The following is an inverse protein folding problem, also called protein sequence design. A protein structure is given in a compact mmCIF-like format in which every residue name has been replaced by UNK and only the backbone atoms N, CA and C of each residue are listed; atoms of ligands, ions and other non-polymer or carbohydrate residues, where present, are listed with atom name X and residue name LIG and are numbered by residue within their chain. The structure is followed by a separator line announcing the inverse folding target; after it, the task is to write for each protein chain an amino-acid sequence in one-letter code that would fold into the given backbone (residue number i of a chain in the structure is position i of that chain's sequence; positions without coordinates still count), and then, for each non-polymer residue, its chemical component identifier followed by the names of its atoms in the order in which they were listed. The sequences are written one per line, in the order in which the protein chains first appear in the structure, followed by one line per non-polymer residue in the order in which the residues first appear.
data_IF_757489127497
#
_entry.id   IF_757489127497
#
_cell.length_a   1.000
_cell.length_b   1.000
_cell.length_c   1.000
_cell.angle_alpha   90.00
_cell.angle_beta   90.00
_cell.angle_gamma   90.00
#
_symmetry.space_group_name_H-M   'P 1'
#
loop_
_entity.id
_entity.type
_entity.pdbx_description
1 polymer ?
#
# COMPACT_ATOMS: atom_id res chain seq x y z
N UNK A 1 15.00 -72.86 45.77
CA UNK A 1 14.65 -71.56 46.54
C UNK A 1 15.69 -70.65 45.29
N UNK A 2 14.64 -69.89 44.97
CA UNK A 2 15.19 -68.74 44.28
C UNK A 2 16.15 -68.83 42.54
N UNK A 3 15.78 -69.17 42.03
CA UNK A 3 16.66 -68.97 40.22
C UNK A 3 16.50 -67.94 39.60
N UNK A 4 17.70 -67.15 39.07
CA UNK A 4 17.29 -65.83 38.80
C UNK A 4 17.73 -66.02 37.20
N UNK A 5 16.88 -66.04 36.25
CA UNK A 5 17.51 -66.60 34.83
C UNK A 5 17.80 -65.29 33.80
N UNK A 6 19.08 -64.69 33.91
CA UNK A 6 18.70 -63.00 32.89
C UNK A 6 18.69 -63.83 31.65
N UNK A 7 17.82 -63.56 30.64
CA UNK A 7 18.05 -63.65 28.97
C UNK A 7 18.68 -62.67 28.82
N UNK A 8 19.99 -62.56 27.84
CA UNK A 8 20.85 -61.54 27.37
C UNK A 8 20.37 -61.52 25.99
N UNK A 9 19.19 -60.64 25.29
CA UNK A 9 18.73 -60.90 24.07
C UNK A 9 19.78 -59.43 23.08
N UNK A 10 20.75 -59.77 22.10
CA UNK A 10 21.56 -59.20 21.74
C UNK A 10 20.79 -58.22 20.48
N UNK A 11 20.52 -57.15 20.79
CA UNK A 11 20.05 -56.36 19.46
C UNK A 11 20.78 -56.13 18.26
N UNK A 12 20.86 -56.40 17.40
CA UNK A 12 21.18 -56.46 15.71
C UNK A 12 20.69 -54.88 15.53
N UNK A 13 21.89 -53.96 15.87
CA UNK A 13 21.30 -52.45 15.00
C UNK A 13 22.28 -53.17 13.08
N UNK A 14 21.15 -52.69 12.57
CA UNK A 14 21.25 -52.73 11.27
C UNK A 14 21.45 -50.71 10.80
N UNK A 15 22.29 -50.60 10.47
CA UNK A 15 23.03 -49.11 9.94
C UNK A 15 21.80 -49.10 8.74
N UNK A 16 21.42 -48.17 9.04
CA UNK A 16 20.13 -47.44 8.18
C UNK A 16 21.00 -46.42 7.65
N UNK A 17 21.34 -46.75 6.16
CA UNK A 17 22.12 -45.86 5.53
C UNK A 17 21.06 -45.09 5.40
N UNK A 18 20.78 -43.50 5.39
CA UNK A 18 19.80 -42.25 5.04
C UNK A 18 20.81 -41.85 3.88
N UNK A 19 20.04 -42.00 2.70
CA UNK A 19 20.13 -40.82 1.59
C UNK A 19 19.60 -40.19 1.81
N UNK A 20 20.64 -38.86 1.78
CA UNK A 20 19.99 -37.25 2.03
C UNK A 20 20.13 -36.96 0.61
N UNK A 21 18.60 -36.98 -0.26
CA UNK A 21 18.40 -36.80 -1.35
C UNK A 21 18.81 -34.79 -0.98
N UNK A 22 19.84 -34.55 -1.53
CA UNK A 22 19.58 -33.02 -1.88
C UNK A 22 18.80 -32.72 -2.67
N UNK A 23 17.35 -32.46 -2.38
CA UNK A 23 16.66 -32.01 -3.43
C UNK A 23 16.57 -30.37 -2.81
N UNK A 24 16.51 -29.97 -3.92
CA UNK A 24 16.52 -28.54 -4.15
C UNK A 24 14.85 -28.21 -3.08
N UNK A 25 15.10 -27.96 -2.00
CA UNK A 25 13.58 -27.30 -1.68
C UNK A 25 13.66 -26.06 -1.91
N UNK A 26 13.16 -25.59 -3.29
CA UNK A 26 12.89 -24.13 -3.33
C UNK A 26 11.67 -24.06 -2.25
N UNK A 27 11.94 -23.08 -1.43
CA UNK A 27 11.01 -23.05 -0.06
C UNK A 27 9.87 -22.13 -1.11
N UNK A 28 8.71 -22.40 -1.75
CA UNK A 28 7.56 -22.16 -2.09
C UNK A 28 7.07 -21.27 -1.16
N UNK A 29 7.36 -19.97 -1.18
CA UNK A 29 6.57 -19.23 0.04
C UNK A 29 5.13 -19.45 -0.13
N UNK A 30 4.84 -19.60 0.62
CA UNK A 30 3.46 -19.64 0.84
C UNK A 30 3.01 -18.01 0.98
N UNK A 31 2.42 -18.03 0.31
CA UNK A 31 1.75 -15.90 0.06
C UNK A 31 0.44 -16.38 0.56
N UNK A 32 0.43 -16.42 1.81
CA UNK A 32 -0.95 -15.99 2.50
C UNK A 32 -1.30 -13.98 2.35
N UNK A 33 -2.37 -13.86 1.56
CA UNK A 33 -2.60 -12.62 0.99
C UNK A 33 -3.17 -12.54 2.49
N UNK A 34 -2.71 -11.58 3.19
CA UNK A 34 -2.97 -10.80 4.93
C UNK A 34 -4.95 -10.78 4.07
N UNK A 35 -5.74 -11.13 3.34
CA UNK A 35 -7.17 -10.42 3.25
C UNK A 35 -7.98 -11.31 4.18
N UNK A 36 -7.55 -11.38 5.26
CA UNK A 36 -8.44 -11.42 6.85
C UNK A 36 -8.56 -9.79 7.01
N UNK A 37 -9.89 -9.73 6.40
CA UNK A 37 -10.49 -8.73 7.08
C UNK A 37 -10.19 -7.86 8.16
N UNK A 38 -9.95 -8.77 8.92
CA UNK A 38 -9.53 -8.58 10.81
C UNK A 38 -7.98 -8.07 11.37
N UNK A 39 -7.28 -8.57 10.30
CA UNK A 39 -5.93 -8.18 10.93
C UNK A 39 -4.58 -7.56 10.31
N UNK A 40 -5.14 -7.20 9.20
CA UNK A 40 -4.30 -6.22 8.25
C UNK A 40 -5.13 -4.85 7.75
N UNK A 41 -6.44 -4.46 8.04
CA UNK A 41 -6.63 -3.37 7.36
C UNK A 41 -5.97 -2.53 7.98
N UNK A 42 -5.38 -1.27 7.11
CA UNK A 42 -5.90 -0.08 7.39
C UNK A 42 -6.79 0.66 6.88
N UNK A 43 -7.23 2.08 7.50
CA UNK A 43 -8.46 2.56 6.81
C UNK A 43 -7.51 4.08 6.34
N UNK A 44 -7.95 4.72 5.33
CA UNK A 44 -7.52 5.47 4.42
C UNK A 44 -8.47 6.62 3.77
N UNK A 45 -7.96 8.02 4.01
CA UNK A 45 -8.73 8.57 4.03
C UNK A 45 -8.07 9.78 2.30
N UNK A 46 -9.12 10.35 1.39
CA UNK A 46 -8.57 11.15 0.87
C UNK A 46 -9.63 12.38 0.64
N UNK A 47 -8.46 13.94 0.67
CA UNK A 47 -9.08 14.85 0.57
C UNK A 47 -8.97 15.67 -0.48
N UNK A 48 -9.70 15.84 -1.15
CA UNK A 48 -9.09 17.07 -2.51
C UNK A 48 -8.66 18.21 -1.75
N UNK A 49 -7.40 18.67 -2.18
CA UNK A 49 -7.29 20.57 -2.05
C UNK A 49 -6.66 20.86 -3.32
N UNK A 50 -7.06 21.98 -3.13
CA UNK A 50 -7.06 23.58 -3.85
C UNK A 50 -5.73 24.08 -3.65
N UNK A 51 -4.61 24.69 -4.44
CA UNK A 51 -3.76 25.48 -4.26
C UNK A 51 -4.03 26.82 -3.78
N UNK A 52 -3.59 27.91 -2.90
CA UNK A 52 -3.91 29.11 -2.39
C UNK A 52 -3.39 29.95 -3.29
N UNK A 53 -3.87 31.36 -3.01
CA UNK A 53 -3.28 32.36 -4.09
C UNK A 53 -1.63 32.65 -3.87
N UNK A 54 -1.79 31.86 -2.55
CA UNK A 54 0.13 31.88 -1.92
C UNK A 54 0.64 30.84 -2.07
N UNK A 55 0.05 30.14 -2.95
CA UNK A 55 0.65 28.70 -3.13
C UNK A 55 2.42 28.95 -3.51
N UNK A 56 3.19 28.08 -3.26
CA UNK A 56 4.32 27.96 -3.77
C UNK A 56 4.91 26.59 -2.72
N UNK A 57 5.85 25.63 -3.54
CA UNK A 57 6.49 24.69 -3.65
C UNK A 57 6.77 25.04 -1.66
N UNK A 58 7.89 25.82 -1.31
CA UNK A 58 8.47 26.41 -0.31
C UNK A 58 7.26 26.88 0.97
N UNK A 59 6.21 27.66 0.19
CA UNK A 59 5.11 27.79 1.13
C UNK A 59 4.23 26.15 1.53
N UNK A 60 4.17 25.69 0.67
CA UNK A 60 3.73 24.15 0.97
C UNK A 60 4.74 22.91 1.96
N UNK A 61 6.25 23.36 1.74
CA UNK A 61 6.78 22.97 2.46
C UNK A 61 7.08 23.32 3.97
N UNK A 62 6.54 24.97 4.03
CA UNK A 62 6.79 25.13 5.78
C UNK A 62 5.40 24.82 5.89
N UNK A 63 4.18 24.67 5.31
CA UNK A 63 3.07 24.37 5.88
C UNK A 63 3.32 23.19 6.18
N UNK A 64 3.51 22.05 5.60
CA UNK A 64 3.70 20.68 6.33
C UNK A 64 4.32 20.38 7.44
N UNK A 65 5.96 20.89 7.32
CA UNK A 65 6.39 20.77 8.24
C UNK A 65 5.51 21.39 9.58
N UNK A 66 4.98 22.63 9.60
CA UNK A 66 4.37 23.31 10.92
C UNK A 66 3.25 22.32 11.18
N UNK A 67 3.04 21.57 10.44
CA UNK A 67 1.20 20.33 10.56
C UNK A 67 1.98 19.63 11.65
N UNK A 68 3.34 19.08 10.74
CA UNK A 68 4.03 17.59 11.77
C UNK A 68 4.23 18.12 13.09
N UNK A 69 4.75 19.15 13.44
CA UNK A 69 5.28 20.04 14.46
C UNK A 69 3.57 19.84 15.91
N UNK A 70 2.71 19.73 14.98
CA UNK A 70 1.53 19.11 15.67
C UNK A 70 1.25 17.79 16.08
N UNK A 71 1.26 17.64 17.34
CA UNK A 71 0.79 15.75 18.02
C UNK A 71 0.40 15.16 17.30
N UNK A 72 0.77 14.42 16.86
CA UNK A 72 0.10 13.09 15.81
C UNK A 72 -0.54 11.95 16.98
N UNK A 73 -2.02 11.22 16.69
CA UNK A 73 -2.06 10.57 17.70
C UNK A 73 -1.63 8.80 17.37
N UNK A 74 -1.06 8.40 18.18
CA UNK A 74 -0.61 7.17 17.95
C UNK A 74 -1.49 5.87 16.44
N UNK A 75 -3.07 6.18 16.00
CA UNK A 75 -3.68 5.81 15.47
C UNK A 75 -3.30 6.20 14.02
N UNK A 76 -2.37 7.36 13.78
CA UNK A 76 -1.89 7.98 12.75
C UNK A 76 -1.15 6.88 12.07
N UNK A 77 -1.01 6.23 10.78
CA UNK A 77 0.17 5.24 10.40
C UNK A 77 0.72 6.16 9.49
N UNK A 78 0.56 7.20 8.98
CA UNK A 78 0.78 7.96 8.06
C UNK A 78 -0.22 9.02 7.16
N UNK A 79 0.76 9.99 6.22
CA UNK A 79 0.37 11.17 5.42
C UNK A 79 0.97 11.48 4.03
N UNK A 80 0.31 11.24 2.86
CA UNK A 80 0.89 11.81 1.65
C UNK A 80 0.37 12.82 0.91
N UNK A 81 0.75 13.28 0.44
CA UNK A 81 0.33 14.34 -0.69
C UNK A 81 0.51 13.79 -2.08
N UNK A 82 -0.73 14.02 -2.71
CA UNK A 82 -0.68 13.83 -4.86
C UNK A 82 -0.58 15.11 -4.99
N UNK A 83 0.08 15.32 -6.60
CA UNK A 83 -0.15 16.04 -7.03
C UNK A 83 -0.28 15.68 -9.02
N UNK A 84 -1.56 15.43 -9.60
CA UNK A 84 -2.13 14.56 -10.62
C UNK A 84 -1.25 15.13 -12.27
N UNK A 85 -0.06 14.09 -12.37
CA UNK A 85 0.42 14.75 -13.84
C UNK A 85 -0.55 14.19 -15.16
N UNK A 86 -1.16 15.48 -15.44
CA UNK A 86 -2.25 15.49 -16.41
C UNK A 86 -1.82 16.51 -17.20
N UNK A 87 -2.33 16.92 -18.29
CA UNK A 87 -2.15 17.62 -19.34
C UNK A 87 -3.54 18.88 -19.30
N UNK A 88 -4.45 18.03 -18.72
CA UNK A 88 -5.65 18.91 -18.48
C UNK A 88 -6.00 19.17 -17.56
N UNK A 89 -6.28 20.77 -17.87
CA UNK A 89 -6.57 22.58 -16.86
C UNK A 89 -7.64 22.33 -15.93
N UNK A 90 -7.94 20.38 -15.33
CA UNK A 90 -8.89 20.49 -14.26
C UNK A 90 -8.10 20.54 -13.11
N UNK A 91 -8.96 21.87 -12.63
CA UNK A 91 -9.17 22.60 -11.15
C UNK A 91 -8.84 22.11 -9.73
N UNK A 92 -8.75 20.52 -9.96
CA UNK A 92 -8.82 19.92 -8.54
C UNK A 92 -8.20 18.68 -8.63
N UNK A 93 -6.80 18.52 -8.85
CA UNK A 93 -6.04 16.77 -8.80
C UNK A 93 -4.71 17.20 -7.94
N UNK A 94 -5.14 17.50 -7.07
CA UNK A 94 -4.24 17.57 -5.72
C UNK A 94 -4.96 16.85 -4.47
N UNK A 95 -4.27 15.67 -3.98
CA UNK A 95 -5.21 15.09 -2.55
C UNK A 95 -4.22 15.19 -1.45
N UNK A 96 -4.86 14.65 -0.07
CA UNK A 96 -4.00 14.92 0.77
C UNK A 96 -4.64 13.19 1.42
N UNK A 97 -3.65 12.41 1.52
CA UNK A 97 -4.34 10.82 2.02
C UNK A 97 -3.75 11.20 3.64
N UNK A 98 -4.46 10.76 4.62
CA UNK A 98 -4.25 10.19 5.72
C UNK A 98 -4.50 8.72 6.06
N UNK A 99 -3.49 8.27 6.66
CA UNK A 99 -3.72 6.61 6.82
C UNK A 99 -4.19 6.11 8.20
N UNK A 100 -4.60 5.71 8.43
CA UNK A 100 -5.26 5.11 10.37
C UNK A 100 -5.37 3.82 10.48
N UNK A 101 -5.14 3.23 11.87
CA UNK A 101 -5.30 1.90 12.30
C UNK A 101 -6.75 1.33 11.76
N UNK A 102 -7.59 2.29 12.24
CA UNK A 102 -8.91 1.92 11.74
C UNK A 102 -9.40 3.25 11.43
N UNK A 103 -11.08 2.51 10.83
CA UNK A 103 -12.11 3.70 10.53
C UNK A 103 -12.34 4.91 11.84
N UNK A 104 -12.97 3.80 13.02
CA UNK A 104 -13.83 4.07 14.30
C UNK A 104 -12.13 5.12 14.85
N UNK A 105 -11.27 4.91 14.85
CA UNK A 105 -9.88 5.85 15.39
C UNK A 105 -9.99 7.15 14.45
N UNK A 106 -9.79 7.13 13.54
CA UNK A 106 -10.00 8.22 12.27
C UNK A 106 -11.07 9.03 12.47
N UNK A 107 -12.25 8.60 12.64
CA UNK A 107 -13.84 9.29 13.03
C UNK A 107 -13.66 10.40 14.88
N UNK A 108 -13.17 9.67 15.34
CA UNK A 108 -12.27 10.13 16.67
C UNK A 108 -11.33 11.27 16.68
N UNK A 109 -10.19 11.11 15.80
CA UNK A 109 -9.08 11.84 15.73
C UNK A 109 -9.76 13.37 15.09
N UNK A 110 -10.65 13.20 13.78
CA UNK A 110 -11.45 14.15 13.39
C UNK A 110 -11.98 14.97 14.10
N UNK A 111 -12.55 14.70 15.14
CA UNK A 111 -13.16 15.20 16.03
C UNK A 111 -12.58 15.98 16.96
N UNK A 112 -11.57 15.62 17.52
CA UNK A 112 -10.19 16.33 18.22
C UNK A 112 -9.70 17.00 17.71
N UNK A 113 -9.46 17.19 15.95
CA UNK A 113 -8.91 17.98 15.30
C UNK A 113 -9.66 19.20 15.11
N UNK A 114 -11.16 19.35 14.70
CA UNK A 114 -11.86 20.17 14.71
C UNK A 114 -12.11 21.00 15.50
N UNK A 115 -11.80 20.04 16.99
CA UNK A 115 -11.97 20.78 18.77
C UNK A 115 -10.53 21.53 19.16
N UNK A 116 -9.51 21.59 18.11
CA UNK A 116 -8.65 21.36 18.80
C UNK A 116 -8.40 23.12 18.12
N UNK A 117 -7.87 24.21 18.91
CA UNK A 117 -7.19 25.45 19.12
C UNK A 117 -5.99 25.77 18.01
N UNK A 118 -4.91 24.89 17.94
CA UNK A 118 -3.91 24.44 17.59
C UNK A 118 -3.84 24.17 16.16
N UNK A 119 -5.01 23.34 15.40
CA UNK A 119 -5.30 22.96 14.51
C UNK A 119 -6.15 24.30 13.83
N UNK A 120 -6.73 24.90 14.19
CA UNK A 120 -7.71 26.08 13.80
C UNK A 120 -6.91 26.62 13.45
N UNK A 121 -5.49 27.11 14.34
CA UNK A 121 -4.65 28.52 14.27
C UNK A 121 -3.95 27.91 12.61
N UNK A 122 -3.57 26.48 13.06
CA UNK A 122 -2.40 25.97 11.66
C UNK A 122 -3.49 26.24 10.25
N UNK A 123 -4.61 25.63 10.11
CA UNK A 123 -5.54 25.90 9.23
C UNK A 123 -5.88 27.80 8.78
N UNK A 124 -6.10 28.50 9.47
CA UNK A 124 -6.04 29.89 9.62
C UNK A 124 -5.27 30.16 8.59
N UNK A 125 -3.83 29.87 9.57
CA UNK A 125 -2.35 30.47 8.67
C UNK A 125 -1.84 30.08 7.70
N UNK A 126 -2.24 28.44 6.81
CA UNK A 126 -1.79 28.10 5.87
C UNK A 126 -2.68 28.09 5.06
N UNK A 127 -4.29 28.76 5.02
CA UNK A 127 -5.50 28.35 3.70
C UNK A 127 -5.31 29.10 2.78
N UNK A 128 -3.95 30.00 2.59
CA UNK A 128 -3.90 30.86 1.60
C UNK A 128 -2.96 30.22 0.42
N UNK A 129 -2.18 28.96 1.14
CA UNK A 129 -1.30 28.45 0.74
C UNK A 129 -2.02 26.81 0.22
N UNK A 130 -2.68 26.09 0.79
CA UNK A 130 -3.65 24.95 0.86
C UNK A 130 -4.68 25.14 0.83
N UNK A 131 -5.73 24.69 0.26
CA UNK A 131 -7.63 24.33 1.63
C UNK A 131 -8.00 22.84 0.67
N UNK A 132 -7.79 22.57 1.82
CA UNK A 132 -8.39 20.79 1.69
C UNK A 132 -9.51 20.61 1.93
N UNK A 133 -10.63 19.60 1.14
CA UNK A 133 -11.96 19.47 1.59
C UNK A 133 -11.95 18.23 2.61
N UNK A 134 -11.87 18.51 4.29
CA UNK A 134 -12.19 17.37 5.04
C UNK A 134 -13.61 17.11 5.61
N UNK A 135 -14.20 17.64 5.15
CA UNK A 135 -15.90 17.51 5.22
C UNK A 135 -16.51 16.20 3.79
N UNK A 136 -15.66 16.42 3.19
CA UNK A 136 -16.23 15.91 1.95
C UNK A 136 -14.84 14.54 1.74
N UNK A 137 -14.31 14.01 2.78
CA UNK A 137 -13.12 13.22 2.30
C UNK A 137 -13.85 12.28 2.12
N UNK A 138 -12.94 10.99 0.99
CA UNK A 138 -13.18 9.92 0.63
C UNK A 138 -12.75 8.83 1.30
N UNK A 139 -13.36 8.02 2.09
CA UNK A 139 -12.57 6.78 2.96
C UNK A 139 -12.34 5.19 2.26
N UNK A 140 -11.78 4.30 2.71
CA UNK A 140 -11.59 3.21 2.03
C UNK A 140 -10.62 2.42 3.04
N UNK A 141 -11.04 1.25 3.12
CA UNK A 141 -10.33 -0.41 3.77
C UNK A 141 -8.95 0.21 2.83
N UNK A 142 -7.85 0.18 3.48
CA UNK A 142 -6.65 0.06 2.64
C UNK A 142 -5.74 -1.32 3.10
N UNK A 143 -4.73 -1.53 1.90
CA UNK A 143 -3.94 -3.03 2.58
C UNK A 143 -3.15 -3.30 1.23
N UNK A 144 -2.00 -3.71 1.75
CA UNK A 144 -0.78 -4.08 0.64
C UNK A 144 -0.70 -5.38 0.82
N UNK A 145 -0.95 -6.05 -0.41
CA UNK A 145 -1.22 -7.35 -0.74
C UNK A 145 -0.13 -8.30 -1.10
N UNK A 146 1.02 -7.18 -1.21
CA UNK A 146 2.66 -7.95 -1.04
C UNK A 146 3.47 -7.00 -0.09
N UNK A 147 4.71 -7.30 -0.10
CA UNK A 147 5.69 -6.67 1.11
C UNK A 147 5.99 -5.49 0.43
N UNK A 148 5.60 -4.37 0.80
CA UNK A 148 5.65 -2.74 0.56
C UNK A 148 7.33 -2.45 0.33
N UNK A 149 8.29 -3.67 1.08
CA UNK A 149 9.40 -2.91 0.95
C UNK A 149 10.89 -4.18 0.77
N UNK A 150 10.07 -4.92 -0.89
CA UNK A 150 10.22 -5.60 -0.90
C UNK A 150 11.01 -5.51 -2.25
N UNK A 151 10.88 -4.33 -2.83
CA UNK A 151 12.06 -3.80 -3.81
C UNK A 151 12.52 -1.95 -3.80
N UNK A 152 12.90 -2.23 -2.17
CA UNK A 152 13.34 -0.66 -1.62
C UNK A 152 12.23 -0.03 -0.85
N UNK A 153 13.04 1.21 -0.64
CA UNK A 153 12.15 1.95 0.28
C UNK A 153 11.69 2.95 -0.53
N UNK A 154 10.97 4.17 -0.14
CA UNK A 154 10.85 5.14 -0.53
C UNK A 154 12.06 6.20 -0.63
N UNK A 155 12.21 6.69 -1.65
CA UNK A 155 13.47 7.82 -1.47
C UNK A 155 13.64 8.78 -0.72
N UNK A 156 14.84 8.98 0.09
CA UNK A 156 14.86 9.79 1.27
C UNK A 156 14.81 11.28 1.43
N UNK A 157 14.33 12.04 0.24
CA UNK A 157 13.73 13.09 0.30
C UNK A 157 11.76 12.41 0.05
N UNK A 158 11.55 11.78 0.12
CA UNK A 158 10.05 11.20 0.66
C UNK A 158 9.37 11.07 -1.12
N UNK A 159 10.00 11.89 -2.12
CA UNK A 159 9.74 11.86 -3.28
C UNK A 159 9.07 10.54 -3.86
N UNK A 160 7.61 10.28 -4.69
CA UNK A 160 7.07 9.15 -5.72
C UNK A 160 6.86 8.99 -6.46
N UNK A 161 6.28 8.67 -7.22
CA UNK A 161 5.16 8.73 -8.23
C UNK A 161 4.27 7.65 -7.66
N UNK A 162 2.83 8.10 -7.84
CA UNK A 162 1.91 7.07 -7.90
C UNK A 162 0.65 6.67 -9.02
N UNK A 163 0.12 5.25 -9.52
CA UNK A 163 -1.23 5.38 -10.24
C UNK A 163 -2.06 4.83 -9.93
N UNK A 164 -3.41 5.50 -9.68
CA UNK A 164 -4.48 4.93 -9.23
C UNK A 164 -5.44 4.21 -10.27
N UNK A 165 -5.67 3.13 -10.50
CA UNK A 165 -6.77 2.52 -10.82
C UNK A 165 -8.32 2.57 -10.75
N UNK A 166 -8.89 2.78 -10.79
CA UNK A 166 -10.74 2.64 -10.49
C UNK A 166 -11.37 1.27 -11.13
N UNK A 167 -11.60 0.50 -10.51
CA UNK A 167 -11.77 -0.98 -11.09
C UNK A 167 -13.29 -1.70 -10.59
N UNK A 168 -13.70 -2.47 -11.34
CA UNK A 168 -14.78 -3.43 -11.03
C UNK A 168 -14.92 -4.93 -11.65
N UNK A 169 -15.42 -5.52 -10.73
CA UNK A 169 -14.90 -7.20 -10.71
C UNK A 169 -16.16 -7.48 -12.15
N UNK A 170 -15.52 -8.27 -13.30
CA UNK A 170 -15.94 -8.84 -14.16
C UNK A 170 -17.34 -9.34 -13.63
N UNK A 171 -18.10 -9.97 -14.29
CA UNK A 171 -19.71 -10.27 -14.50
C UNK A 171 -19.36 -11.94 -13.94
N UNK A 172 -19.82 -11.88 -13.09
CA UNK A 172 -19.99 -13.53 -12.03
C UNK A 172 -18.89 -13.70 -11.22
N UNK A 173 -17.93 -12.85 -10.98
CA UNK A 173 -16.46 -12.64 -10.29
C UNK A 173 -16.81 -12.07 -8.76
N UNK A 174 -15.93 -12.86 -8.04
CA UNK A 174 -16.27 -12.72 -6.36
C UNK A 174 -14.45 -12.01 -5.75
N UNK A 175 -14.72 -11.52 -4.93
CA UNK A 175 -13.50 -10.93 -4.39
C UNK A 175 -12.45 -12.02 -4.13
N UNK A 176 -12.94 -13.53 -3.67
CA UNK A 176 -11.84 -14.73 -3.81
C UNK A 176 -11.16 -14.72 -5.38
N UNK A 177 -12.11 -14.76 -5.88
CA UNK A 177 -11.44 -14.88 -7.49
C UNK A 177 -10.15 -13.48 -7.44
N UNK A 178 -10.40 -12.52 -7.36
CA UNK A 178 -9.51 -11.32 -7.53
C UNK A 178 -8.85 -11.78 -6.04
N UNK A 179 -8.36 -12.04 -5.37
CA UNK A 179 -7.72 -12.59 -4.24
C UNK A 179 -6.65 -13.69 -4.90
N UNK A 180 -7.47 -14.61 -5.63
CA UNK A 180 -6.66 -15.67 -6.24
C UNK A 180 -5.98 -15.10 -7.24
N UNK A 181 -6.08 -14.14 -8.51
CA UNK A 181 -5.47 -13.24 -9.31
C UNK A 181 -4.13 -12.37 -8.49
N UNK A 182 -4.43 -12.04 -7.65
CA UNK A 182 -3.48 -10.87 -6.92
C UNK A 182 -2.58 -12.16 -6.27
N UNK A 183 -2.69 -13.74 -5.68
CA UNK A 183 -1.61 -14.63 -5.82
C UNK A 183 -0.64 -14.71 -7.02
N UNK A 184 -1.33 -14.81 -8.11
CA UNK A 184 -0.40 -14.62 -9.32
C UNK A 184 0.73 -13.75 -9.52
N UNK A 185 -0.09 -12.65 -9.52
CA UNK A 185 0.27 -10.96 -9.70
C UNK A 185 1.52 -10.91 -8.52
N UNK A 186 1.51 -11.32 -7.10
CA UNK A 186 2.78 -11.99 -6.09
C UNK A 186 3.78 -12.61 -6.61
N UNK A 187 3.31 -13.91 -7.22
CA UNK A 187 4.04 -14.97 -7.50
C UNK A 187 5.04 -14.69 -9.37
N UNK A 188 4.30 -13.82 -9.70
CA UNK A 188 5.06 -12.85 -10.72
C UNK A 188 6.12 -11.93 -10.28
N UNK A 189 6.08 -11.29 -9.18
CA UNK A 189 6.70 -10.12 -8.76
C UNK A 189 8.01 -10.69 -8.03
N UNK A 190 7.17 -12.19 -7.13
CA UNK A 190 8.27 -12.97 -6.97
C UNK A 190 9.64 -13.37 -7.54
N UNK A 191 9.22 -13.85 -8.57
CA UNK A 191 10.09 -14.54 -9.90
C UNK A 191 10.57 -12.88 -11.44
N UNK A 192 10.38 -11.89 -11.08
CA UNK A 192 10.88 -10.65 -11.28
C UNK A 192 12.94 -10.84 -11.62
N UNK A 193 13.08 -10.87 -12.20
CA UNK A 193 14.98 -10.14 -11.87
C UNK A 193 14.77 -8.97 -11.18
N UNK A 194 15.27 -9.12 -10.21
CA UNK A 194 15.55 -7.51 -10.18
C UNK A 194 16.62 -6.78 -10.23
N UNK A 195 17.32 -7.53 -11.79
CA UNK A 195 18.08 -6.90 -12.41
C UNK A 195 17.70 -6.00 -13.80
N UNK A 196 16.41 -6.20 -13.59
CA UNK A 196 14.89 -5.51 -14.33
C UNK A 196 14.40 -4.63 -13.50
N UNK A 197 14.36 -4.29 -12.22
CA UNK A 197 13.81 -2.58 -11.90
C UNK A 197 14.72 -2.56 -11.07
N UNK A 198 14.10 -1.53 -11.03
CA UNK A 198 14.96 -0.21 -10.18
C UNK A 198 14.19 0.57 -9.50
N UNK A 199 14.81 1.27 -8.39
CA UNK A 199 14.14 1.83 -7.45
C UNK A 199 12.69 0.94 -6.42
N UNK A 200 12.23 1.84 -5.78
CA UNK A 200 11.18 1.55 -5.10
C UNK A 200 10.03 1.06 -5.61
N UNK A 201 9.47 -0.26 -5.55
CA UNK A 201 8.04 -0.39 -6.00
C UNK A 201 7.03 -1.06 -4.86
N UNK A 202 5.64 -0.35 -4.69
CA UNK A 202 4.71 -0.99 -3.94
C UNK A 202 3.18 -0.69 -4.49
N UNK A 203 2.42 -1.66 -4.48
CA UNK A 203 1.29 -1.44 -4.76
C UNK A 203 0.14 -1.74 -3.42
N UNK A 204 -1.36 -1.32 -3.64
CA UNK A 204 -2.21 -0.98 -2.72
C UNK A 204 -3.20 -1.52 -3.35
N UNK A 205 -4.26 -1.80 -2.40
CA UNK A 205 -5.76 -1.77 -3.00
C UNK A 205 -6.55 -1.29 -1.63
N UNK A 206 -7.22 -0.17 -2.52
CA UNK A 206 -8.36 0.75 -1.42
C UNK A 206 -9.49 -0.06 -2.09
N UNK A 207 -10.55 -0.15 -0.83
CA UNK A 207 -11.98 -0.84 -0.86
C UNK A 207 -12.87 0.53 -0.52
N UNK A 208 -13.21 1.39 -1.65
CA UNK A 208 -14.18 2.32 -0.87
C UNK A 208 -15.62 2.10 0.36
N UNK A 209 -15.40 2.46 1.56
CA UNK A 209 -16.24 2.44 2.38
C UNK A 209 -17.59 2.75 2.20
N UNK A 210 -18.11 3.82 0.97
CA UNK A 210 -19.07 3.80 0.64
C UNK A 210 -19.48 2.75 -0.28
N UNK A 211 -20.82 2.19 -0.14
CA UNK A 211 -21.83 1.52 -0.27
C UNK A 211 -22.28 1.70 -2.23
N UNK A 212 -22.02 2.95 -2.68
CA UNK A 212 -22.77 3.65 -3.70
C UNK A 212 -21.11 4.08 -4.14
N UNK A 213 -20.48 3.89 -4.19
CA UNK A 213 -19.26 3.81 -5.49
C UNK A 213 -19.96 3.35 -6.11
N UNK A 214 -19.26 3.82 -7.88
CA UNK A 214 -19.25 3.44 -8.66
C UNK A 214 -17.97 2.36 -9.33
N UNK A 215 -16.90 2.24 -8.78
CA UNK A 215 -16.02 0.87 -8.75
C UNK A 215 -16.20 0.30 -7.33
N UNK A 216 -15.48 -1.02 -7.42
CA UNK A 216 -15.47 -2.25 -6.16
C UNK A 216 -14.20 -1.95 -5.65
N UNK A 217 -13.27 -1.31 -6.22
CA UNK A 217 -11.58 -1.18 -5.55
C UNK A 217 -10.97 0.09 -6.37
N UNK A 218 -9.85 0.41 -5.97
CA UNK A 218 -8.94 1.37 -6.70
C UNK A 218 -7.40 0.10 -6.42
N UNK A 219 -6.97 -0.04 -7.44
CA UNK A 219 -5.52 -0.76 -7.88
C UNK A 219 -4.57 0.61 -7.98
N UNK A 220 -3.73 0.57 -6.93
CA UNK A 220 -2.57 1.70 -6.81
C UNK A 220 -1.39 0.97 -6.39
N UNK A 221 -0.69 1.65 -8.04
CA UNK A 221 1.07 1.51 -8.09
C UNK A 221 2.04 2.94 -7.44
N UNK A 222 2.82 2.46 -6.72
CA UNK A 222 3.86 3.27 -5.89
C UNK A 222 5.02 3.29 -6.63
N UNK A 223 5.62 3.94 -7.47
CA UNK A 223 6.86 3.73 -7.98
C UNK A 223 8.32 5.17 -7.36
N UNK A 224 9.45 4.54 -7.50
CA UNK A 224 10.34 5.56 -7.27
C UNK A 224 10.18 7.24 -7.93
N UNK A 225 9.87 6.70 -9.33
CA UNK A 225 9.59 8.19 -10.34
C UNK A 225 8.62 7.61 -11.49
N UNK A 226 7.96 8.53 -12.43
CA UNK A 226 7.82 8.42 -13.48
C UNK A 226 8.43 7.29 -14.77
N UNK A 227 9.84 7.87 -14.53
CA UNK A 227 10.54 6.92 -15.34
C UNK A 227 10.52 5.55 -15.01
N UNK A 228 10.97 5.06 -13.66
CA UNK A 228 10.70 3.16 -13.28
C UNK A 228 8.97 2.69 -13.08
N UNK A 229 7.95 4.05 -13.39
CA UNK A 229 6.91 3.05 -13.74
C UNK A 229 6.82 3.34 -14.87
N UNK A 230 7.05 3.92 -15.72
CA UNK A 230 7.16 3.28 -17.31
C UNK A 230 7.97 1.86 -17.41
N UNK A 231 9.32 2.15 -16.47
CA UNK A 231 9.81 0.42 -16.65
C UNK A 231 9.21 -0.37 -16.02
N UNK A 232 8.43 -0.54 -15.22
CA UNK A 232 7.85 -1.56 -14.62
C UNK A 232 6.45 -1.92 -15.24
N UNK A 233 5.66 -0.72 -15.97
CA UNK A 233 4.85 -1.09 -16.78
C UNK A 233 4.51 -1.83 -17.89
N UNK A 234 6.38 -1.36 -18.84
CA UNK A 234 6.63 -2.37 -19.58
C UNK A 234 7.01 -3.64 -19.66
N UNK A 235 7.91 -3.97 -18.20
CA UNK A 235 8.32 -5.34 -17.62
C UNK A 235 6.56 -6.17 -17.72
N UNK A 236 5.82 -5.54 -16.97
CA UNK A 236 4.58 -5.96 -16.96
C UNK A 236 3.75 -6.32 -17.76
N UNK A 237 3.82 -5.93 -18.96
CA UNK A 237 3.13 -6.06 -20.15
C UNK A 237 3.67 -7.30 -21.21
N UNK A 238 5.55 -7.29 -21.21
CA UNK A 238 6.25 -8.38 -21.74
C UNK A 238 6.20 -9.36 -21.17
N UNK A 239 6.33 -9.63 -19.57
CA UNK A 239 6.42 -10.70 -18.54
C UNK A 239 5.24 -10.69 -17.70
N UNK A 240 4.31 -10.56 -17.90
CA UNK A 240 2.68 -10.43 -17.01
C UNK A 240 2.28 -11.87 -17.07
N UNK A 241 2.34 -12.49 -18.40
CA UNK A 241 1.59 -13.41 -19.10
C UNK A 241 0.22 -13.98 -18.30
N UNK A 242 0.36 -15.15 -17.40
CA UNK A 242 -0.72 -15.79 -16.86
C UNK A 242 -1.41 -14.82 -15.79
N UNK A 243 -0.06 -14.23 -15.01
CA UNK A 243 -0.74 -13.41 -13.80
C UNK A 243 -1.72 -12.44 -14.39
N UNK A 244 -1.35 -11.82 -15.93
CA UNK A 244 -1.91 -10.93 -16.23
C UNK A 244 -3.36 -11.36 -16.86
N UNK A 245 -3.12 -12.43 -17.23
CA UNK A 245 -4.61 -13.09 -18.34
C UNK A 245 -5.70 -13.19 -16.73
N UNK A 246 -5.25 -13.54 -15.80
CA UNK A 246 -6.04 -13.78 -14.61
C UNK A 246 -6.42 -12.59 -13.83
N UNK A 247 -5.54 -11.41 -13.57
CA UNK A 247 -5.94 -9.97 -13.52
C UNK A 247 -7.30 -9.43 -14.22
N UNK A 248 -6.72 -9.37 -15.37
CA UNK A 248 -7.96 -9.43 -16.81
C UNK A 248 -9.06 -10.26 -16.21
N UNK A 249 -8.98 -11.61 -16.29
CA UNK A 249 -10.13 -11.97 -16.21
C UNK A 249 -11.16 -12.31 -14.71
N UNK A 250 -10.52 -11.52 -13.61
CA UNK A 250 -10.95 -11.29 -12.39
C UNK A 250 -11.48 -9.93 -12.54
N UNK A 251 -10.93 -8.61 -12.98
CA UNK A 251 -11.41 -7.28 -12.83
C UNK A 251 -11.13 -6.69 -14.11
N UNK A 252 -11.79 -5.24 -14.20
CA UNK A 252 -11.60 -4.28 -15.22
C UNK A 252 -11.39 -3.19 -14.82
N UNK A 253 -10.35 -2.54 -15.04
CA UNK A 253 -10.05 -1.40 -14.53
C UNK A 253 -10.12 0.15 -15.97
N UNK A 254 -10.13 1.30 -15.09
CA UNK A 254 -10.15 2.23 -16.16
C UNK A 254 -8.64 2.65 -16.17
N UNK A 255 -8.79 3.23 -17.20
CA UNK A 255 -6.87 4.29 -17.09
C UNK A 255 -6.28 4.84 -15.75
N UNK A 256 -5.16 4.93 -15.75
CA UNK A 256 -4.91 5.46 -14.04
C UNK A 256 -4.85 6.91 -14.58
N UNK A 257 -5.10 7.40 -12.81
CA UNK A 257 -4.50 8.61 -12.69
C UNK A 257 -3.24 8.99 -12.14
N UNK A 258 -2.54 9.10 -12.65
CA UNK A 258 -1.21 9.48 -12.30
C UNK A 258 -0.72 10.64 -11.66
N UNK A 259 -0.11 10.67 -10.70
CA UNK A 259 0.42 11.31 -9.52
C UNK A 259 1.45 11.48 -9.28
N UNK A 260 2.15 12.69 -9.08
CA UNK A 260 3.79 12.68 -8.47
C UNK A 260 3.22 13.03 -6.84
N UNK A 261 3.65 11.49 -5.81
CA UNK A 261 3.47 11.71 -4.50
C UNK A 261 4.46 12.40 -3.77
N UNK A 262 4.24 12.38 -2.68
CA UNK A 262 5.51 13.31 -1.23
C UNK A 262 4.73 12.30 -0.26
N UNK A 263 5.57 12.14 0.62
CA UNK A 263 5.47 11.41 1.76
C UNK A 263 5.09 13.16 2.60
N UNK A 264 3.93 13.23 3.54
CA UNK A 264 4.12 14.03 4.21
C UNK A 264 4.42 13.99 5.52
N UNK A 265 3.85 12.65 6.11
CA UNK A 265 4.18 12.21 7.41
C UNK A 265 4.26 10.67 7.49
N UNK A 266 5.33 10.03 8.41
CA UNK A 266 5.61 8.80 8.84
C UNK A 266 6.28 8.73 9.77
N UNK A 267 5.53 7.84 10.49
CA UNK A 267 6.14 7.89 12.41
C UNK A 267 7.07 7.10 11.93
N UNK A 268 7.79 6.19 11.35
CA UNK A 268 8.79 5.26 11.15
C UNK A 268 10.06 6.01 10.50
N UNK A 269 9.98 7.55 10.37
CA UNK A 269 10.75 7.64 9.53
C UNK A 269 11.12 9.20 10.20
N UNK A 270 12.58 9.40 11.28
CA UNK A 270 12.54 10.58 11.87
C UNK A 270 12.61 11.68 10.91
N UNK A 271 12.94 12.11 9.69
CA UNK A 271 12.28 13.24 8.63
C UNK A 271 11.12 13.66 7.85
N UNK A 272 10.56 12.87 8.38
CA UNK A 272 8.57 12.88 8.14
C UNK A 272 7.99 12.78 9.61
N UNK A 273 8.64 12.38 10.93
CA UNK A 273 7.63 12.27 11.92
C UNK A 273 7.67 13.77 12.45
#
# INVERSE_FOLDING_TARGET
MKINNKYTKALLLSPVIFLISCGDMSETKEYTLAWDATNYTMYNEFMTCTAGDKYSQDALNEAIASWRGIEKPESMLGAWGYATVTDDDTSFNNWWELSWSSKEEADAEWQEWLASEEATAWGEKYSSVLQCDGENREGYEFLFPYNPYAFGDTPEDGSFSASFSPCTLNEGKSQEDFSNALIQYNSWLDNIDQSQTSGFYAYGIYFPDDAAADEDFWFANFHENLETMSEGNSLWEETGGDAKIQMEAASTCSAPEISNGQVFFDPGDPDFS
#
